data_IF_576981428080
#
_entry.id   IF_576981428080
#
_cell.length_a   1.000
_cell.length_b   1.000
_cell.length_c   1.000
_cell.angle_alpha   90.00
_cell.angle_beta   90.00
_cell.angle_gamma   90.00
#
_symmetry.space_group_name_H-M   'P 1'
#
loop_
_entity.id
_entity.type
_entity.pdbx_description
1 polymer ?
#
# COMPACT_ATOMS: atom_id res chain seq x y z
N UNK A 1 13.55 -5.19 -9.47
CA UNK A 1 12.15 -6.13 -9.46
C UNK A 1 11.63 -5.37 -7.96
N UNK A 2 11.71 -4.44 -7.39
CA UNK A 2 11.22 -3.58 -6.54
C UNK A 2 9.80 -3.29 -6.76
N UNK A 3 10.07 -2.29 -7.53
CA UNK A 3 8.96 -1.23 -8.49
C UNK A 3 8.06 -2.40 -9.01
N UNK A 4 8.50 -3.80 -9.79
CA UNK A 4 7.65 -4.49 -10.47
C UNK A 4 6.78 -5.52 -9.37
N UNK A 5 7.29 -6.05 -8.08
CA UNK A 5 6.56 -6.37 -7.23
C UNK A 5 5.76 -5.56 -6.17
N UNK A 6 5.67 -4.39 -5.85
CA UNK A 6 5.49 -2.65 -5.71
C UNK A 6 3.84 -3.09 -6.18
N UNK A 7 4.16 -2.60 -8.18
CA UNK A 7 3.03 -2.27 -8.75
C UNK A 7 1.82 -3.87 -8.81
N UNK A 8 2.16 -5.01 -8.39
CA UNK A 8 1.44 -5.96 -8.34
C UNK A 8 1.02 -6.48 -7.28
N UNK A 9 1.42 -5.55 -6.12
CA UNK A 9 0.57 -5.64 -5.08
C UNK A 9 -0.31 -4.65 -5.09
N UNK A 10 0.24 -3.81 -5.56
CA UNK A 10 -1.42 -2.89 -5.25
C UNK A 10 -2.33 -2.66 -6.22
N UNK A 11 -2.10 -3.50 -7.53
CA UNK A 11 -3.14 -3.78 -8.44
C UNK A 11 -3.90 -4.86 -7.95
N UNK A 12 -3.20 -6.20 -7.17
CA UNK A 12 -4.01 -6.91 -6.55
C UNK A 12 -4.58 -6.45 -5.21
N UNK A 13 -4.21 -5.85 -4.64
CA UNK A 13 -5.15 -4.94 -3.54
C UNK A 13 -6.14 -4.06 -4.39
N UNK A 14 -6.10 -3.43 -5.00
CA UNK A 14 -7.04 -2.72 -6.05
C UNK A 14 -8.35 -3.65 -6.65
N UNK A 15 -7.68 -4.79 -6.79
CA UNK A 15 -8.67 -5.98 -6.74
C UNK A 15 -10.59 -5.86 -6.41
N UNK A 16 -10.13 -5.68 -4.83
CA UNK A 16 -11.01 -5.82 -4.08
C UNK A 16 -12.51 -4.99 -4.22
N UNK A 17 -11.76 -3.77 -4.65
CA UNK A 17 -12.80 -2.37 -5.28
C UNK A 17 -13.65 -3.05 -6.23
N UNK A 18 -13.08 -4.18 -7.60
CA UNK A 18 -13.99 -4.76 -7.84
C UNK A 18 -15.48 -5.15 -7.62
N UNK A 19 -15.32 -6.03 -6.25
CA UNK A 19 -16.50 -6.30 -5.38
C UNK A 19 -17.30 -5.18 -5.61
N UNK A 20 -16.76 -3.44 -5.11
CA UNK A 20 -18.22 -3.16 -5.31
C UNK A 20 -19.26 -2.94 -6.24
N UNK A 21 -19.14 -3.28 -7.59
CA UNK A 21 -20.23 -2.96 -8.17
C UNK A 21 -20.69 -5.01 -8.18
N UNK A 22 -20.17 -5.55 -7.55
CA UNK A 22 -21.24 -6.80 -7.49
C UNK A 22 -22.60 -6.83 -7.17
N UNK A 23 -23.32 -7.00 -7.60
CA UNK A 23 -25.13 -7.04 -7.67
C UNK A 23 -25.21 -8.09 -6.06
N UNK A 24 -24.44 -9.21 -5.32
CA UNK A 24 -24.35 -9.81 -4.39
C UNK A 24 -23.73 -9.53 -3.20
N UNK A 25 -24.21 -9.29 -2.67
CA UNK A 25 -24.00 -8.75 -0.71
C UNK A 25 -22.82 -10.14 -0.31
N UNK A 26 -21.65 -10.13 -0.98
CA UNK A 26 -20.37 -10.94 -0.21
C UNK A 26 -19.90 -10.02 1.24
N UNK A 27 -19.09 -11.11 1.61
CA UNK A 27 -18.07 -10.01 3.29
C UNK A 27 -17.18 -9.39 2.42
N UNK A 28 -16.76 -9.73 1.57
CA UNK A 28 -15.79 -9.08 0.89
C UNK A 28 -15.99 -7.79 0.14
N UNK A 29 -17.21 -7.90 -0.29
CA UNK A 29 -17.91 -6.20 -0.69
C UNK A 29 -18.09 -5.72 1.10
N UNK A 30 -18.56 -6.08 1.34
CA UNK A 30 -18.76 -5.33 3.22
C UNK A 30 -17.34 -4.69 3.24
N UNK A 31 -16.63 -5.19 3.27
CA UNK A 31 -14.95 -5.00 3.86
C UNK A 31 -14.76 -3.92 2.51
N UNK A 32 -15.02 -3.80 1.14
CA UNK A 32 -14.99 -2.73 0.21
C UNK A 32 -15.88 -1.37 0.76
N UNK A 33 -16.54 -1.50 0.84
CA UNK A 33 -17.78 -0.47 1.90
C UNK A 33 -17.45 0.21 2.78
N UNK A 34 -16.43 -0.73 3.81
CA UNK A 34 -15.97 0.15 4.76
C UNK A 34 -14.66 0.48 4.70
N UNK A 35 -13.83 0.37 3.41
CA UNK A 35 -12.61 0.77 3.10
C UNK A 35 -12.81 1.97 2.22
N UNK A 36 -13.92 2.00 1.47
CA UNK A 36 -14.20 3.68 0.68
C UNK A 36 -14.89 4.41 1.43
N UNK A 37 -15.76 3.91 2.48
CA UNK A 37 -16.64 5.14 3.47
C UNK A 37 -16.01 5.70 5.02
N UNK A 38 -15.77 4.68 5.82
CA UNK A 38 -15.69 5.05 7.12
C UNK A 38 -13.86 4.69 7.22
N UNK A 39 -13.58 4.05 6.44
CA UNK A 39 -12.01 3.93 6.45
C UNK A 39 -11.14 4.53 5.68
N UNK A 40 -11.55 5.57 4.59
CA UNK A 40 -11.50 6.45 3.54
C UNK A 40 -9.88 7.16 3.58
N UNK A 41 -9.72 7.28 5.01
CA UNK A 41 -8.35 8.15 5.02
C UNK A 41 -7.69 6.99 5.20
N UNK A 42 -7.35 6.30 5.64
CA UNK A 42 -6.59 5.43 6.40
C UNK A 42 -6.17 4.69 4.59
N UNK A 43 -7.21 3.66 3.91
CA UNK A 43 -7.39 3.58 2.48
C UNK A 43 -6.35 4.43 1.42
N UNK A 44 -6.51 5.55 1.68
CA UNK A 44 -5.78 6.54 0.79
C UNK A 44 -4.45 7.06 1.55
N UNK A 45 -4.18 6.55 2.52
CA UNK A 45 -2.84 6.57 3.16
C UNK A 45 -1.78 5.30 2.76
N UNK A 46 -2.27 4.32 2.49
CA UNK A 46 -1.96 3.04 2.06
C UNK A 46 -1.85 3.13 1.11
N UNK A 47 -2.67 3.70 -0.19
CA UNK A 47 -2.58 4.04 -1.17
C UNK A 47 -1.24 4.90 -1.96
N UNK A 48 -0.93 6.20 -1.52
CA UNK A 48 -0.24 7.20 -1.31
C UNK A 48 1.32 6.46 -0.90
N UNK A 49 1.11 6.22 0.13
CA UNK A 49 2.63 6.13 0.65
C UNK A 49 3.45 4.31 0.11
N UNK A 50 2.34 3.89 -0.16
CA UNK A 50 2.82 2.32 -1.05
C UNK A 50 3.21 3.09 -2.59
N UNK A 51 2.70 4.09 -3.21
CA UNK A 51 2.27 4.32 -4.47
C UNK A 51 4.02 5.33 -4.41
N UNK A 52 4.05 6.02 -3.50
CA UNK A 52 5.28 6.95 -3.31
C UNK A 52 6.33 6.28 -2.86
N UNK A 53 6.49 5.45 -2.11
CA UNK A 53 7.40 4.90 -1.30
C UNK A 53 8.28 3.55 -2.35
N UNK A 54 7.07 2.50 -2.75
CA UNK A 54 7.26 1.81 -3.58
C UNK A 54 7.48 1.88 -4.64
N UNK A 55 7.32 3.17 -5.73
CA UNK A 55 7.41 3.26 -7.12
C UNK A 55 7.89 4.28 -7.30
N UNK A 56 7.67 5.71 -7.07
CA UNK A 56 8.06 6.89 -7.04
C UNK A 56 9.66 7.25 -6.55
N UNK A 57 9.87 6.83 -5.49
CA UNK A 57 10.94 7.20 -4.43
C UNK A 57 12.25 6.29 -5.11
N UNK A 58 11.99 4.78 -5.15
CA UNK A 58 12.78 4.15 -5.69
C UNK A 58 13.03 4.01 -7.04
N UNK A 59 12.50 4.87 -8.01
CA UNK A 59 12.99 5.24 -9.61
C UNK A 59 13.65 6.72 -9.42
N UNK A 60 13.32 7.41 -8.67
CA UNK A 60 14.55 8.56 -8.19
C UNK A 60 15.51 7.95 -7.59
N UNK A 61 15.90 7.13 -6.75
CA UNK A 61 16.85 6.52 -6.22
C UNK A 61 17.87 6.41 -7.36
N UNK A 62 17.04 5.48 -8.48
CA UNK A 62 17.56 4.92 -9.61
C UNK A 62 18.28 5.53 -10.41
N UNK A 63 17.69 6.48 -10.72
CA UNK A 63 17.93 7.88 -11.14
C UNK A 63 19.64 8.49 -10.65
N UNK A 64 19.53 8.49 -9.93
CA UNK A 64 20.83 9.03 -8.88
C UNK A 64 21.63 8.21 -8.58
N UNK A 65 21.85 6.83 -8.86
CA UNK A 65 22.43 5.64 -8.51
C UNK A 65 23.29 5.85 -10.18
N UNK A 66 22.46 6.25 -11.34
CA UNK A 66 23.22 6.22 -12.52
C UNK A 66 24.35 7.16 -12.77
N UNK A 67 24.36 8.27 -11.98
CA UNK A 67 25.06 9.15 -12.19
C UNK A 67 27.02 9.24 -11.39
N UNK A 68 27.87 9.58 -12.41
CA UNK A 68 28.98 8.73 -12.22
C UNK A 68 29.78 9.67 -11.35
N UNK A 69 29.32 11.17 -11.46
CA UNK A 69 29.86 11.62 -9.88
C UNK A 69 29.61 11.33 -8.59
N UNK A 70 30.09 10.77 -7.84
CA UNK A 70 30.25 10.43 -6.37
C UNK A 70 30.65 11.40 -5.43
N UNK A 71 30.14 11.78 -5.40
CA UNK A 71 30.18 13.18 -3.92
C UNK A 71 29.49 12.47 -3.05
N UNK A 72 30.11 13.59 -1.90
CA UNK A 72 30.08 12.91 -0.19
C UNK A 72 28.65 13.40 -0.28
N UNK A 73 28.11 14.47 -0.96
CA UNK A 73 27.05 15.20 -0.93
C UNK A 73 25.80 14.21 -1.57
N UNK A 74 26.47 13.46 -2.45
CA UNK A 74 25.56 12.79 -2.93
C UNK A 74 25.22 11.35 -2.63
N UNK A 75 26.24 10.71 -1.73
CA UNK A 75 25.69 10.10 -0.80
C UNK A 75 24.98 10.12 0.28
N UNK A 76 25.18 11.50 1.34
CA UNK A 76 24.03 11.90 2.22
C UNK A 76 22.61 11.98 1.28
N UNK A 77 22.18 12.46 0.17
CA UNK A 77 21.16 12.45 -0.44
C UNK A 77 20.53 10.75 -1.00
N UNK A 78 21.09 10.32 -1.16
CA UNK A 78 20.74 8.88 -1.39
C UNK A 78 20.59 8.16 -0.13
N UNK A 79 21.22 8.19 1.05
CA UNK A 79 20.52 7.73 2.14
C UNK A 79 19.61 8.21 2.63
N UNK A 80 18.94 9.61 2.45
CA UNK A 80 17.92 10.44 2.69
C UNK A 80 16.69 9.92 2.26
N UNK A 81 16.92 9.74 0.75
CA UNK A 81 15.63 8.82 -0.14
C UNK A 81 15.51 7.67 0.44
N UNK A 82 16.69 7.01 0.41
CA UNK A 82 16.34 5.42 1.25
C UNK A 82 15.71 5.29 2.30
N UNK A 83 15.97 5.92 3.31
CA UNK A 83 15.43 6.72 4.93
C UNK A 83 13.90 7.09 4.25
N UNK A 84 13.75 7.46 3.13
CA UNK A 84 12.28 8.00 3.04
C UNK A 84 11.76 7.23 2.61
N UNK A 85 11.98 6.05 1.40
CA UNK A 85 11.79 4.78 1.15
C UNK A 85 11.32 3.44 2.22
N UNK A 86 12.27 3.29 3.59
CA UNK A 86 12.31 2.49 4.18
C UNK A 86 10.63 3.26 5.24
N UNK A 87 10.58 4.53 5.81
CA UNK A 87 9.29 4.86 6.28
C UNK A 87 8.03 5.02 5.46
N UNK A 88 8.23 4.82 4.38
CA UNK A 88 7.03 5.14 3.54
C UNK A 88 6.13 3.88 3.13
N UNK A 89 7.31 2.86 2.66
CA UNK A 89 6.59 1.51 2.81
C UNK A 89 6.46 0.70 4.27
N UNK A 90 7.03 0.90 5.04
CA UNK A 90 6.39 0.39 6.68
C UNK A 90 5.28 1.07 6.46
N UNK A 91 4.78 2.54 6.97
CA UNK A 91 3.64 3.12 7.15
C UNK A 91 2.33 2.25 6.31
N UNK A 92 2.76 2.39 4.98
CA UNK A 92 2.09 1.30 3.77
C UNK A 92 1.09 0.39 4.50
N UNK A 93 2.25 -0.77 4.71
CA UNK A 93 2.75 -2.20 5.42
C UNK A 93 1.43 -1.95 6.29
N UNK A 94 2.07 -0.66 7.60
CA UNK A 94 0.81 -0.91 8.68
C UNK A 94 -0.39 -0.64 8.69
N UNK A 95 -0.21 0.35 7.68
CA UNK A 95 -1.35 1.25 6.96
C UNK A 95 -2.77 -0.20 6.67
N UNK A 96 -1.92 -0.93 5.62
CA UNK A 96 -2.87 -2.71 5.28
C UNK A 96 -3.31 -3.52 6.39
N UNK A 97 -2.07 -3.88 7.03
CA UNK A 97 -2.72 -4.49 8.40
C UNK A 97 -3.62 -3.87 8.96
N UNK A 98 -3.70 -2.62 9.94
CA UNK A 98 -4.90 -2.02 10.52
C UNK A 98 -6.18 -2.24 9.63
N UNK A 99 -5.86 -1.63 8.05
CA UNK A 99 -7.37 -2.20 7.38
C UNK A 99 -7.62 -3.61 7.02
N UNK A 100 -6.92 -4.24 7.13
CA UNK A 100 -7.24 -6.04 7.43
C UNK A 100 -8.07 -6.40 8.42
N UNK A 101 -7.22 -5.87 9.48
CA UNK A 101 -8.33 -6.12 11.12
C UNK A 101 -9.84 -5.40 10.81
N UNK A 102 -9.32 -4.13 11.12
CA UNK A 102 -10.69 -3.36 10.77
C UNK A 102 -11.65 -3.70 9.80
N UNK A 103 -11.56 -4.03 8.93
CA UNK A 103 -12.11 -4.64 7.35
C UNK A 103 -12.54 -6.06 7.60
N UNK A 104 -12.27 -6.70 8.43
CA UNK A 104 -12.76 -8.09 8.40
C UNK A 104 -13.74 -8.14 9.21
N UNK A 105 -15.33 -8.65 8.68
CA UNK A 105 -16.23 -8.98 9.36
C UNK A 105 -16.37 -10.63 9.97
N UNK A 106 -16.42 -10.48 11.13
CA UNK A 106 -16.05 -11.78 11.64
C UNK A 106 -17.05 -13.00 10.95
N UNK A 107 -16.63 -14.13 10.35
CA UNK A 107 -17.72 -14.84 9.78
C UNK A 107 -18.28 -15.52 11.35
N UNK A 108 -19.58 -15.21 11.49
CA UNK A 108 -20.03 -16.02 12.72
C UNK A 108 -20.16 -17.38 12.69
N UNK A 109 -19.51 -18.09 13.24
CA UNK A 109 -19.53 -19.65 13.63
C UNK A 109 -20.82 -19.83 13.81
N UNK A 110 -21.46 -21.01 13.09
CA UNK A 110 -22.60 -21.97 13.27
C UNK A 110 -22.49 -22.39 14.61
N UNK A 111 -23.10 -21.25 15.06
CA UNK A 111 -23.62 -21.76 16.72
C UNK A 111 -25.09 -21.90 16.83
N UNK A 112 -25.36 -23.46 16.53
CA UNK A 112 -27.13 -23.36 16.96
C UNK A 112 -28.00 -22.40 16.88
N UNK A 113 -29.05 -22.56 16.78
CA UNK A 113 -30.04 -23.38 17.01
C UNK A 113 -30.51 -24.81 15.92
#
# INVERSE_FOLDING_TARGET
MIVIASFAKMAWEGAIFRHLKSKTYSMEKRSAMLMTNHLLTATRLRYLTGFVGGVLLPMFLYSMSQENLVGLGHLQNMLLVAGGIFVLTLVGELSERFLFFAAIVSKKMPGDV
#
